data_IF_339985376395
#
_entry.id   IF_339985376395
#
_cell.length_a   1.000
_cell.length_b   1.000
_cell.length_c   1.000
_cell.angle_alpha   90.00
_cell.angle_beta   90.00
_cell.angle_gamma   90.00
#
_symmetry.space_group_name_H-M   'P 1'
#
loop_
_entity.id
_entity.type
_entity.pdbx_description
1 polymer ?
#
# COMPACT_ATOMS: atom_id res chain seq x y z
N UNK A 1 -14.81 13.31 -19.54
CA UNK A 1 -13.36 13.49 -18.84
C UNK A 1 -12.56 14.46 -19.31
N UNK A 2 -12.14 15.64 -18.86
CA UNK A 2 -10.88 16.48 -18.92
C UNK A 2 -9.49 15.70 -19.38
N UNK A 3 -8.93 15.66 -20.30
CA UNK A 3 -8.14 15.58 -20.56
C UNK A 3 -6.81 15.32 -19.47
N UNK A 4 -6.31 14.50 -18.52
CA UNK A 4 -5.08 14.53 -17.36
C UNK A 4 -4.11 15.17 -18.02
N UNK A 5 -4.32 16.37 -17.99
CA UNK A 5 -2.89 17.28 -18.13
C UNK A 5 -1.31 16.89 -17.08
N UNK A 6 -0.99 15.65 -17.48
CA UNK A 6 0.56 15.90 -16.36
C UNK A 6 1.55 16.18 -17.16
N UNK A 7 1.89 16.95 -16.18
CA UNK A 7 3.64 17.77 -16.42
C UNK A 7 4.33 16.74 -16.96
N UNK A 8 4.27 16.59 -18.28
CA UNK A 8 5.62 15.43 -19.00
C UNK A 8 6.29 16.19 -19.89
N UNK A 9 7.53 16.53 -19.73
CA UNK A 9 8.57 17.21 -20.21
C UNK A 9 8.68 16.54 -21.69
N UNK A 10 8.60 17.33 -22.89
CA UNK A 10 8.70 16.54 -24.71
C UNK A 10 9.86 15.79 -24.52
N UNK A 11 11.13 16.08 -23.92
CA UNK A 11 12.48 15.14 -23.80
C UNK A 11 12.02 14.23 -23.33
N UNK A 12 11.38 13.45 -22.43
CA UNK A 12 10.78 12.69 -21.43
C UNK A 12 9.57 11.47 -22.32
N UNK A 13 9.18 12.36 -22.67
CA UNK A 13 8.03 11.60 -23.91
C UNK A 13 8.66 10.89 -24.76
N UNK A 14 9.79 11.42 -25.50
CA UNK A 14 10.17 10.68 -26.82
C UNK A 14 11.65 9.76 -25.78
N UNK A 15 12.33 9.69 -24.84
CA UNK A 15 12.96 8.98 -23.87
C UNK A 15 12.00 7.77 -23.40
N UNK A 16 10.61 7.91 -22.92
CA UNK A 16 9.85 6.79 -22.43
C UNK A 16 9.40 6.31 -23.34
N UNK A 17 9.31 6.02 -24.87
CA UNK A 17 9.11 5.74 -26.01
C UNK A 17 10.31 4.56 -26.75
N UNK A 18 11.15 4.71 -26.12
CA UNK A 18 12.71 4.17 -26.48
C UNK A 18 13.65 3.52 -25.72
N UNK A 19 13.61 3.68 -24.21
CA UNK A 19 13.58 3.36 -23.01
C UNK A 19 13.33 1.93 -22.77
N UNK A 20 14.31 1.75 -21.53
CA UNK A 20 13.83 0.06 -21.38
C UNK A 20 12.43 -0.25 -21.83
N UNK A 21 12.37 -1.88 -21.55
CA UNK A 21 10.70 -2.26 -21.68
C UNK A 21 9.93 -1.80 -19.88
N UNK A 22 10.78 -1.39 -18.94
CA UNK A 22 10.62 -1.04 -17.51
C UNK A 22 10.17 0.29 -17.83
N UNK A 23 10.92 1.28 -18.35
CA UNK A 23 10.39 2.51 -18.51
C UNK A 23 9.26 2.91 -19.42
N UNK A 24 9.17 1.73 -20.46
CA UNK A 24 7.83 1.99 -21.27
C UNK A 24 6.75 1.69 -20.36
N UNK A 25 6.66 0.34 -19.47
CA UNK A 25 5.87 -0.53 -18.34
C UNK A 25 5.65 1.08 -17.39
N UNK A 26 6.39 1.48 -16.67
CA UNK A 26 6.41 2.19 -16.08
C UNK A 26 5.50 3.78 -16.44
N UNK A 27 6.04 3.89 -17.91
CA UNK A 27 4.72 5.48 -18.37
C UNK A 27 3.51 4.76 -18.98
N UNK A 28 3.64 3.85 -19.34
CA UNK A 28 2.36 3.44 -19.81
C UNK A 28 1.37 3.06 -18.16
N UNK A 29 1.51 2.30 -17.36
CA UNK A 29 0.83 2.51 -16.34
C UNK A 29 0.62 3.59 -15.71
N UNK A 30 1.51 4.92 -14.89
CA UNK A 30 1.42 5.44 -14.53
C UNK A 30 0.47 7.11 -15.61
N UNK A 31 1.09 7.29 -16.72
CA UNK A 31 0.69 8.27 -17.73
C UNK A 31 -0.30 8.49 -18.82
N UNK A 32 -0.22 6.82 -19.20
CA UNK A 32 -1.69 6.82 -20.23
C UNK A 32 -2.75 5.78 -19.33
N UNK A 33 -2.61 4.79 -19.19
CA UNK A 33 -3.48 4.01 -18.54
C UNK A 33 -3.45 3.64 -16.80
N UNK A 34 -4.25 4.48 -15.74
CA UNK A 34 -3.43 4.13 -14.14
C UNK A 34 -5.13 3.33 -13.99
N UNK A 35 -5.76 2.56 -14.61
CA UNK A 35 -6.66 1.86 -13.96
C UNK A 35 -6.28 0.32 -13.80
N UNK A 36 -5.45 0.26 -14.09
CA UNK A 36 -5.09 -1.33 -13.71
C UNK A 36 -3.79 -1.18 -12.56
N UNK A 37 -3.69 0.27 -12.16
CA UNK A 37 -3.15 0.63 -11.03
C UNK A 37 -3.69 0.35 -9.88
N UNK A 38 -5.16 1.58 -10.09
CA UNK A 38 -6.35 1.58 -9.44
C UNK A 38 -6.64 0.59 -8.98
N UNK A 39 -6.84 0.13 -9.98
CA UNK A 39 -8.04 -1.60 -9.11
C UNK A 39 -6.40 -2.89 -8.75
N UNK A 40 -5.36 -2.02 -8.20
CA UNK A 40 -4.12 -2.97 -8.15
C UNK A 40 -4.16 -4.24 -8.63
N UNK A 41 -4.00 -4.13 -10.01
CA UNK A 41 -4.25 -5.90 -11.08
C UNK A 41 -2.58 -5.93 -11.53
N UNK A 42 -1.71 -4.83 -11.44
CA UNK A 42 -0.21 -4.59 -12.32
C UNK A 42 0.83 -4.78 -10.90
N UNK A 43 1.59 -5.38 -11.53
CA UNK A 43 2.57 -6.11 -10.54
C UNK A 43 3.90 -4.68 -10.97
N UNK A 44 4.34 -4.18 -10.07
CA UNK A 44 5.20 -3.05 -9.89
C UNK A 44 6.96 -3.75 -9.79
N UNK A 45 6.95 -5.11 -9.97
CA UNK A 45 8.50 -5.71 -10.44
C UNK A 45 8.89 -4.93 -11.28
N UNK A 46 8.37 -4.61 -12.37
CA UNK A 46 9.49 -3.88 -13.41
C UNK A 46 9.92 -2.42 -13.19
N UNK A 47 9.48 -1.97 -11.72
CA UNK A 47 10.30 -0.86 -11.22
C UNK A 47 11.53 -0.57 -10.40
N UNK A 48 11.87 -2.41 -10.47
CA UNK A 48 13.56 -2.76 -9.43
C UNK A 48 14.24 -2.98 -10.98
N UNK A 49 13.50 -3.03 -12.14
CA UNK A 49 14.32 -3.84 -13.50
C UNK A 49 14.93 -1.79 -14.38
N UNK A 50 14.59 -0.44 -13.74
CA UNK A 50 15.20 0.87 -14.04
C UNK A 50 15.92 0.78 -13.83
N UNK A 51 16.54 1.62 -15.05
CA UNK A 51 18.25 1.98 -14.81
C UNK A 51 18.34 2.85 -13.84
N UNK A 52 19.72 3.51 -13.39
CA UNK A 52 19.52 4.52 -12.76
C UNK A 52 19.32 5.97 -12.73
N UNK A 53 19.15 6.21 -14.09
CA UNK A 53 19.05 6.89 -14.96
C UNK A 53 17.74 7.14 -15.44
N UNK A 54 16.86 5.89 -16.01
CA UNK A 54 15.29 5.80 -15.58
C UNK A 54 14.65 5.36 -14.65
N UNK A 55 14.91 5.49 -13.38
CA UNK A 55 14.85 5.29 -12.13
C UNK A 55 14.56 7.23 -11.65
N UNK A 56 15.73 8.14 -11.91
CA UNK A 56 15.78 9.29 -11.91
C UNK A 56 14.88 9.85 -12.49
N UNK A 57 14.34 9.52 -14.35
CA UNK A 57 13.06 10.24 -14.52
C UNK A 57 11.73 9.40 -13.96
N UNK A 58 11.66 8.74 -13.51
CA UNK A 58 10.53 8.32 -13.02
C UNK A 58 10.47 8.84 -11.74
N UNK A 59 11.05 9.08 -10.97
CA UNK A 59 10.68 10.02 -9.73
C UNK A 59 10.56 11.34 -10.13
N UNK A 60 10.80 12.09 -10.86
CA UNK A 60 10.88 13.27 -11.35
C UNK A 60 9.76 13.46 -12.02
N UNK A 61 9.28 12.67 -12.82
CA UNK A 61 7.44 12.65 -13.57
C UNK A 61 6.93 12.64 -12.15
N UNK A 62 6.94 11.54 -11.31
CA UNK A 62 5.82 11.58 -9.88
C UNK A 62 5.98 12.71 -9.32
N UNK A 63 7.27 13.44 -9.26
CA UNK A 63 7.21 14.29 -8.33
C UNK A 63 6.61 16.08 -8.62
N UNK A 64 6.36 15.79 -9.98
CA UNK A 64 5.91 17.03 -11.07
C UNK A 64 4.75 17.01 -10.95
N UNK A 65 3.86 15.84 -10.77
CA UNK A 65 2.67 15.46 -10.80
C UNK A 65 1.81 15.12 -9.13
N UNK A 66 2.67 15.05 -8.64
CA UNK A 66 1.82 15.18 -7.05
C UNK A 66 1.01 15.68 -6.52
N UNK A 67 1.15 17.12 -7.49
CA UNK A 67 0.10 18.46 -6.97
C UNK A 67 -1.40 17.93 -7.41
N UNK A 68 -1.54 16.71 -8.49
CA UNK A 68 -3.34 16.49 -8.96
C UNK A 68 -3.53 15.70 -7.85
N UNK A 69 -2.29 15.30 -6.83
CA UNK A 69 -3.51 14.47 -5.59
C UNK A 69 -4.14 13.43 -6.36
N UNK A 70 -3.39 12.85 -7.37
CA UNK A 70 -3.81 11.20 -7.45
C UNK A 70 -3.17 10.26 -6.70
N UNK A 71 -4.17 8.85 -6.61
CA UNK A 71 -3.94 8.27 -5.90
C UNK A 71 -2.85 7.32 -6.52
N UNK A 72 -2.67 7.12 -8.00
CA UNK A 72 -1.53 6.37 -8.28
C UNK A 72 -0.22 6.89 -8.46
N UNK A 73 -0.18 8.59 -8.48
CA UNK A 73 0.89 9.12 -8.22
C UNK A 73 1.23 9.04 -6.93
N UNK A 74 0.95 9.34 -6.12
CA UNK A 74 1.02 9.29 -4.72
C UNK A 74 1.40 7.86 -4.25
N UNK A 75 1.07 6.65 -4.85
CA UNK A 75 1.39 5.27 -4.83
C UNK A 75 3.11 5.06 -5.30
N UNK A 76 2.80 5.93 -6.27
CA UNK A 76 3.90 5.87 -7.19
C UNK A 76 5.02 6.08 -6.57
N UNK A 77 5.01 7.23 -5.91
CA UNK A 77 5.96 7.97 -5.22
C UNK A 77 6.81 6.70 -3.95
N UNK A 78 5.81 6.51 -2.81
CA UNK A 78 6.54 4.99 -2.51
C UNK A 78 6.88 4.08 -3.05
N UNK A 79 6.10 3.43 -4.05
CA UNK A 79 6.95 2.57 -4.86
C UNK A 79 8.49 3.08 -5.36
N UNK A 80 8.60 3.99 -5.52
CA UNK A 80 9.94 4.57 -6.06
C UNK A 80 10.57 4.68 -5.26
N UNK A 81 10.48 4.71 -3.74
CA UNK A 81 11.08 4.84 -2.61
C UNK A 81 11.68 6.57 -2.36
N UNK A 82 10.80 7.07 -3.43
CA UNK A 82 11.67 8.69 -3.53
C UNK A 82 11.54 9.93 -2.33
N UNK A 83 12.68 9.71 -2.01
CA UNK A 83 13.17 10.42 -0.40
C UNK A 83 12.89 12.13 -0.79
N UNK A 84 13.21 12.42 -1.93
CA UNK A 84 12.88 13.50 -2.54
C UNK A 84 11.43 13.91 -2.46
N UNK A 85 10.65 13.05 -2.65
CA UNK A 85 8.76 13.49 -2.52
C UNK A 85 8.31 13.63 -1.40
N UNK A 86 8.92 13.51 -0.11
CA UNK A 86 8.65 13.77 0.78
C UNK A 86 7.99 14.67 2.04
N UNK A 87 8.88 15.65 1.47
CA UNK A 87 8.16 17.40 2.00
C UNK A 87 7.07 17.63 1.11
N UNK A 88 6.96 17.50 -0.18
CA UNK A 88 5.67 17.60 -0.65
C UNK A 88 4.49 16.59 0.11
N UNK A 89 4.86 15.31 0.13
CA UNK A 89 4.05 14.60 0.53
C UNK A 89 3.17 14.47 1.89
N UNK A 90 5.06 15.51 2.99
CA UNK A 90 3.95 16.06 3.66
C UNK A 90 3.20 17.44 4.12
N UNK A 91 3.67 18.40 2.93
CA UNK A 91 2.34 18.81 2.79
C UNK A 91 1.45 18.93 2.29
N UNK A 92 1.27 17.89 1.17
CA UNK A 92 -0.20 17.46 0.75
C UNK A 92 -0.90 16.85 2.09
N UNK A 93 -0.01 16.29 3.17
CA UNK A 93 -1.08 15.83 4.23
C UNK A 93 -1.32 16.50 5.05
N UNK A 94 -0.53 17.41 5.37
CA UNK A 94 -1.07 18.76 6.25
C UNK A 94 -2.24 19.50 5.78
N UNK A 95 -2.74 19.37 4.76
CA UNK A 95 -4.03 20.06 4.39
C UNK A 95 -5.12 19.05 3.37
N UNK A 96 -4.76 17.71 4.28
CA UNK A 96 -5.74 16.48 3.26
C UNK A 96 -6.75 16.27 4.43
N UNK A 97 -7.84 16.28 4.33
CA UNK A 97 -9.14 16.23 5.61
C UNK A 97 -9.79 14.97 5.74
N UNK A 98 -9.74 14.16 4.09
CA UNK A 98 -10.30 12.67 4.44
C UNK A 98 -9.58 11.65 4.54
N UNK A 99 -9.72 11.17 6.04
CA UNK A 99 -8.97 9.65 6.40
C UNK A 99 -8.21 8.53 4.92
N UNK A 100 -9.29 8.26 4.20
CA UNK A 100 -9.31 7.82 2.97
C UNK A 100 -7.80 8.11 1.95
N UNK A 101 -7.41 9.53 2.21
CA UNK A 101 -6.73 10.41 1.13
C UNK A 101 -5.13 10.25 1.96
N UNK A 102 -5.58 10.98 3.45
CA UNK A 102 -4.74 10.71 4.36
C UNK A 102 -4.05 9.24 4.77
N UNK A 103 -4.40 7.90 4.19
CA UNK A 103 -4.29 6.29 4.49
C UNK A 103 -3.02 6.76 3.01
N UNK A 104 -4.07 7.02 2.19
CA UNK A 104 -2.98 7.10 0.67
C UNK A 104 -1.44 8.08 0.73
N UNK A 105 -1.36 8.95 1.34
CA UNK A 105 -0.02 9.75 1.12
C UNK A 105 0.96 9.01 2.99
N UNK A 106 0.36 8.72 3.73
CA UNK A 106 0.91 8.27 4.86
C UNK A 106 1.51 6.95 4.52
N UNK A 107 0.35 6.27 3.93
CA UNK A 107 1.13 4.60 2.94
C UNK A 107 2.02 4.76 2.15
N UNK A 108 2.33 6.06 1.55
CA UNK A 108 3.67 6.65 0.34
C UNK A 108 4.60 7.05 1.57
N UNK A 109 4.57 7.95 2.56
CA UNK A 109 5.31 8.02 3.44
C UNK A 109 6.10 6.47 4.11
N UNK A 110 5.00 6.44 4.50
CA UNK A 110 5.88 5.08 5.34
C UNK A 110 6.58 4.00 4.33
N UNK A 111 6.41 3.66 2.90
CA UNK A 111 7.32 2.52 1.66
C UNK A 111 8.50 3.77 1.68
N UNK A 112 8.60 4.95 1.66
CA UNK A 112 9.33 5.54 1.62
C UNK A 112 10.63 5.69 2.88
N UNK A 113 10.36 5.73 4.43
CA UNK A 113 11.27 6.07 5.11
C UNK A 113 10.36 5.53 6.58
N UNK A 114 9.17 4.55 6.66
CA UNK A 114 8.82 4.66 7.88
C UNK A 114 8.49 5.41 8.68
N UNK A 115 8.03 6.07 8.36
CA UNK A 115 6.98 7.22 8.44
C UNK A 115 5.65 7.25 9.66
N UNK A 116 6.11 7.36 10.84
CA UNK A 116 5.08 7.07 12.26
C UNK A 116 3.39 8.21 11.94
N UNK A 117 3.52 8.69 11.28
CA UNK A 117 2.08 8.87 10.55
C UNK A 117 1.02 7.76 10.02
N UNK A 118 1.88 7.03 9.64
CA UNK A 118 0.63 5.70 9.04
C UNK A 118 0.10 5.10 10.16
N UNK A 119 1.09 4.55 11.07
CA UNK A 119 0.41 3.84 12.46
C UNK A 119 -0.48 4.88 13.02
N UNK A 120 -0.71 6.09 13.21
CA UNK A 120 -1.64 7.52 13.30
C UNK A 120 -3.12 6.99 12.78
N UNK A 121 -2.87 7.14 11.33
CA UNK A 121 -3.57 6.88 10.07
C UNK A 121 -4.61 5.66 9.92
N UNK A 122 -3.73 4.80 10.32
CA UNK A 122 -4.41 3.29 10.52
C UNK A 122 -5.29 2.83 11.88
N UNK A 123 -4.46 3.42 12.74
CA UNK A 123 -5.41 3.51 13.99
C UNK A 123 -6.38 3.94 13.97
N UNK A 124 -6.98 5.84 13.43
CA UNK A 124 -8.17 6.15 13.00
C UNK A 124 -8.84 5.53 12.24
N UNK A 125 -8.25 4.42 11.21
CA UNK A 125 -8.92 3.92 10.01
C UNK A 125 -9.72 2.57 11.06
N UNK A 126 -8.95 1.95 12.11
CA UNK A 126 -9.92 0.93 12.65
C UNK A 126 -11.00 1.46 13.63
N UNK A 127 -10.66 2.52 14.06
CA UNK A 127 -11.47 3.05 14.66
C UNK A 127 -12.60 3.87 14.59
N UNK A 128 -12.78 4.10 13.04
CA UNK A 128 -14.08 4.38 12.36
C UNK A 128 -15.24 4.01 12.68
N UNK A 129 -16.25 4.58 12.09
CA UNK A 129 -17.44 3.91 11.94
C UNK A 129 -17.49 3.28 10.53
N UNK A 130 -16.88 3.68 9.72
CA UNK A 130 -16.97 3.36 8.08
C UNK A 130 -16.09 1.84 7.98
N UNK A 131 -16.98 1.08 7.70
CA UNK A 131 -16.85 -0.15 6.93
C UNK A 131 -15.76 -0.05 5.17
N UNK A 132 -16.54 0.76 4.52
CA UNK A 132 -16.17 0.89 3.33
C UNK A 132 -14.76 1.66 3.64
N UNK A 133 -14.57 2.91 4.05
CA UNK A 133 -12.98 2.82 4.21
C UNK A 133 -12.09 1.98 5.23
N UNK A 134 -12.53 0.64 6.06
CA UNK A 134 -11.96 0.11 6.21
C UNK A 134 -11.59 -1.07 5.24
N UNK A 135 -12.61 -1.36 4.71
CA UNK A 135 -12.42 -2.89 3.66
C UNK A 135 -11.37 -2.08 2.23
N UNK A 136 -11.34 -0.71 2.43
CA UNK A 136 -10.66 -0.01 0.96
C UNK A 136 -9.12 -0.01 1.81
N UNK A 137 -8.98 -0.05 2.90
CA UNK A 137 -7.50 0.36 3.20
C UNK A 137 -6.84 -0.81 4.07
N UNK A 138 -8.23 -1.80 4.72
CA UNK A 138 -6.92 -2.64 5.32
C UNK A 138 -5.89 -3.94 5.00
N UNK A 139 -5.87 -4.07 4.03
CA UNK A 139 -4.93 -4.54 2.55
C UNK A 139 -3.38 -3.48 2.83
N UNK A 140 -3.37 -2.44 3.64
CA UNK A 140 -2.41 -2.20 4.14
C UNK A 140 -1.85 -2.14 5.34
N UNK A 141 -2.44 -2.77 6.62
CA UNK A 141 -2.08 -3.39 7.45
C UNK A 141 -0.94 -4.17 7.54
N UNK A 142 -0.53 -5.44 6.79
CA UNK A 142 0.57 -6.23 6.68
C UNK A 142 1.62 -5.22 5.68
N UNK A 143 1.27 -3.67 5.79
CA UNK A 143 2.85 -3.48 5.31
C UNK A 143 3.72 -2.86 6.22
N UNK A 144 3.11 -2.72 7.58
CA UNK A 144 3.69 -2.38 8.63
C UNK A 144 4.65 -3.43 8.95
N UNK A 145 4.66 -4.54 8.92
CA UNK A 145 5.38 -5.52 8.96
C UNK A 145 6.27 -6.23 10.33
N UNK A 146 5.62 -5.49 11.66
CA UNK A 146 5.53 -5.73 12.79
C UNK A 146 4.10 -6.22 13.54
N UNK A 147 4.62 -5.97 14.76
CA UNK A 147 3.01 -6.50 16.00
C UNK A 147 2.06 -5.48 15.70
N UNK A 148 2.62 -4.28 15.39
CA UNK A 148 1.22 -3.70 15.59
C UNK A 148 0.09 -3.96 14.12
N UNK A 149 0.63 -4.96 13.15
CA UNK A 149 0.13 -5.25 12.18
C UNK A 149 -1.16 -6.29 12.85
N UNK A 150 -0.37 -7.20 13.31
CA UNK A 150 -1.58 -8.22 13.80
C UNK A 150 -2.26 -7.80 14.56
N UNK A 151 -1.96 -6.69 15.59
CA UNK A 151 -2.80 -6.11 16.55
C UNK A 151 -3.90 -5.38 16.34
N UNK A 152 -3.70 -4.76 15.32
CA UNK A 152 -4.42 -3.75 14.84
C UNK A 152 -5.83 -4.77 13.94
N UNK A 153 -5.09 -6.13 13.69
CA UNK A 153 -6.14 -7.17 12.78
C UNK A 153 -7.00 -8.03 13.37
N UNK A 154 -6.51 -8.08 14.73
CA UNK A 154 -7.11 -8.81 15.33
C UNK A 154 -8.26 -8.09 16.13
N UNK A 155 -7.98 -6.24 16.62
CA UNK A 155 -8.88 -5.56 17.09
C UNK A 155 -9.92 -5.39 15.78
N UNK A 156 -10.11 -5.66 14.48
CA UNK A 156 -10.60 -5.66 13.51
C UNK A 156 -11.32 -7.21 13.84
N UNK A 157 -11.36 -8.31 14.43
CA UNK A 157 -12.02 -9.50 14.52
C UNK A 157 -13.49 -8.74 15.22
N UNK A 158 -13.43 -8.33 16.05
CA UNK A 158 -14.95 -7.46 17.21
C UNK A 158 -15.44 -6.19 16.30
N UNK A 159 -14.80 -5.89 14.70
CA UNK A 159 -15.64 -4.69 14.37
C UNK A 159 -17.05 -5.41 14.18
N UNK A 160 -17.93 -3.90 13.97
CA UNK A 160 -18.98 -3.61 13.58
C UNK A 160 -19.36 -4.81 12.56
N UNK A 161 -18.53 -4.60 11.15
CA UNK A 161 -18.90 -4.66 9.92
C UNK A 161 -18.54 -6.22 9.95
N UNK A 162 -19.45 -6.84 9.01
CA UNK A 162 -18.95 -8.65 9.10
C UNK A 162 -18.51 -9.10 8.14
N UNK A 163 -18.46 -8.22 6.99
CA UNK A 163 -17.25 -8.34 6.10
C UNK A 163 -16.14 -7.86 6.54
N UNK A 164 -15.91 -7.07 7.23
CA UNK A 164 -14.32 -6.45 7.79
C UNK A 164 -13.79 -7.68 9.14
N UNK A 165 -14.79 -8.01 9.73
CA UNK A 165 -14.93 -9.29 10.86
C UNK A 165 -13.69 -10.14 10.00
N UNK A 166 -14.40 -10.97 8.78
CA UNK A 166 -14.18 -11.86 7.80
C UNK A 166 -13.18 -11.46 7.05
N UNK A 167 -12.43 -10.26 6.48
CA UNK A 167 -11.36 -10.35 6.16
C UNK A 167 -10.28 -9.89 7.21
N UNK A 168 -10.67 -9.32 8.09
CA UNK A 168 -9.63 -9.36 9.48
C UNK A 168 -8.70 -10.66 9.50
N UNK A 169 -10.00 -11.49 9.88
CA UNK A 169 -9.79 -13.45 10.16
C UNK A 169 -8.88 -14.08 8.77
N UNK A 170 -9.41 -13.67 7.78
CA UNK A 170 -9.19 -13.73 6.49
C UNK A 170 -7.16 -13.77 5.96
N UNK A 171 -7.07 -12.51 6.92
CA UNK A 171 -5.37 -12.18 6.63
C UNK A 171 -4.80 -12.63 7.14
N UNK A 172 -5.55 -12.96 8.61
CA UNK A 172 -4.61 -13.64 9.62
C UNK A 172 -4.59 -15.13 9.75
N UNK A 173 -5.03 -15.40 9.13
CA UNK A 173 -5.02 -17.12 8.38
C UNK A 173 -4.26 -16.80 7.16
N UNK A 174 -3.72 -15.99 6.38
CA UNK A 174 -3.11 -15.97 5.54
C UNK A 174 -1.64 -15.67 5.91
N UNK A 175 -1.73 -15.25 7.28
CA UNK A 175 -0.44 -14.70 7.45
C UNK A 175 0.10 -15.94 8.48
N UNK A 176 -0.44 -16.88 9.08
CA UNK A 176 -0.41 -17.59 9.90
C UNK A 176 0.20 -18.95 9.09
N UNK A 177 -0.54 -19.24 8.18
CA UNK A 177 -0.79 -20.10 7.14
C UNK A 177 0.11 -19.75 6.08
N UNK A 178 0.74 -18.59 5.53
CA UNK A 178 1.67 -18.64 4.98
C UNK A 178 1.47 -19.05 2.99
N UNK A 179 -0.31 -18.20 3.23
CA UNK A 179 -0.98 -18.28 1.91
C UNK A 179 -1.61 -16.80 1.11
N UNK A 180 -1.03 -16.95 0.03
CA UNK A 180 -1.26 -15.93 -0.87
C UNK A 180 -2.35 -15.34 -0.90
N UNK A 181 -3.88 -16.01 -0.66
CA UNK A 181 -4.84 -15.01 -0.93
C UNK A 181 -5.51 -14.89 0.50
N UNK A 182 -6.46 -14.19 0.71
CA UNK A 182 -7.91 -13.94 1.37
C UNK A 182 -8.50 -14.73 1.17
N UNK A 183 -8.41 -15.98 1.62
CA UNK A 183 -9.36 -17.39 1.94
C UNK A 183 -10.72 -16.60 2.04
N UNK A 184 -11.17 -17.29 0.52
CA UNK A 184 -12.90 -17.31 1.01
C UNK A 184 -13.26 -18.28 0.70
N UNK A 185 -12.65 -19.08 1.79
CA UNK A 185 -13.29 -20.84 1.77
C UNK A 185 -14.39 -20.56 2.84
N UNK A 186 -15.38 -21.23 2.47
CA UNK A 186 -15.88 -21.55 3.75
C UNK A 186 -15.56 -21.89 5.02
N UNK A 187 -14.41 -22.39 5.26
CA UNK A 187 -13.84 -22.76 6.43
C UNK A 187 -12.30 -22.61 6.31
N UNK A 188 -11.96 -21.85 7.67
CA UNK A 188 -11.06 -21.34 7.90
C UNK A 188 -10.11 -21.64 8.86
N UNK A 189 -8.92 -21.91 8.87
CA UNK A 189 -8.11 -23.25 10.06
C UNK A 189 -8.41 -22.39 11.68
N UNK A 190 -8.08 -20.92 11.23
CA UNK A 190 -7.98 -20.74 13.14
C UNK A 190 -9.66 -19.79 12.89
N UNK A 191 -10.63 -19.70 13.85
CA UNK A 191 -11.61 -18.48 14.53
C UNK A 191 -11.11 -17.35 14.75
N UNK A 192 -12.09 -16.43 15.41
CA UNK A 192 -11.85 -15.22 15.65
C UNK A 192 -10.92 -15.53 17.31
N UNK A 193 -12.15 -16.49 17.86
CA UNK A 193 -11.25 -16.74 19.37
C UNK A 193 -9.84 -17.05 19.38
N UNK A 194 -9.43 -17.60 18.57
CA UNK A 194 -7.85 -18.19 18.46
C UNK A 194 -7.11 -17.44 18.63
N UNK A 195 -7.02 -16.20 17.75
CA UNK A 195 -6.82 -15.09 17.52
C UNK A 195 -6.49 -14.45 18.74
N UNK A 196 -7.67 -13.77 19.52
CA UNK A 196 -8.01 -13.12 20.75
C UNK A 196 -7.44 -13.86 21.39
N UNK A 197 -7.36 -14.78 22.21
CA UNK A 197 -6.61 -15.82 23.19
C UNK A 197 -5.51 -15.74 23.25
N UNK A 198 -5.04 -15.88 21.77
CA UNK A 198 -2.73 -15.70 21.38
C UNK A 198 -2.64 -14.73 21.72
N UNK A 199 -3.28 -13.24 21.68
CA UNK A 199 -3.14 -11.83 21.42
C UNK A 199 -1.52 -11.48 22.12
N UNK A 200 -1.68 -11.98 23.50
CA UNK A 200 -0.74 -11.74 24.39
C UNK A 200 0.55 -12.81 24.69
N UNK A 201 0.33 -14.14 23.45
CA UNK A 201 1.28 -15.00 23.66
C UNK A 201 2.41 -14.54 22.41
N UNK A 202 3.60 -14.35 23.38
CA UNK A 202 4.72 -13.90 22.73
C UNK A 202 5.55 -14.74 21.86
N UNK A 203 4.88 -16.10 21.89
CA UNK A 203 5.82 -17.08 20.95
C UNK A 203 4.88 -16.87 19.94
N UNK A 204 3.53 -16.97 19.84
CA UNK A 204 2.82 -17.03 18.73
C UNK A 204 3.35 -15.40 17.55
N UNK A 205 2.69 -14.16 18.57
CA UNK A 205 3.46 -13.14 17.81
C UNK A 205 4.70 -13.33 17.32
N UNK A 206 5.55 -13.74 17.70
CA UNK A 206 6.97 -13.48 16.85
C UNK A 206 6.92 -14.52 15.55
N UNK A 207 5.93 -15.79 15.35
CA UNK A 207 6.10 -16.50 14.35
C UNK A 207 4.70 -15.66 13.53
N UNK A 208 3.62 -14.89 13.71
CA UNK A 208 3.05 -14.31 12.80
C UNK A 208 4.01 -13.18 12.79
N UNK A 209 4.93 -12.18 13.04
CA UNK A 209 5.44 -11.44 12.37
C UNK A 209 6.66 -11.96 11.69
N UNK A 210 7.33 -13.07 11.98
CA UNK A 210 8.16 -13.44 10.84
C UNK A 210 7.67 -13.80 9.85
N UNK A 211 6.09 -14.72 9.58
CA UNK A 211 5.44 -14.61 8.73
C UNK A 211 5.17 -13.70 7.69
N UNK A 212 4.51 -13.33 8.71
CA UNK A 212 4.30 -11.03 7.69
C UNK A 212 5.45 -10.95 7.01
N UNK A 213 6.57 -11.15 7.18
CA UNK A 213 7.75 -10.60 6.71
C UNK A 213 8.06 -11.52 5.56
N UNK A 214 8.11 -12.63 5.64
CA UNK A 214 8.45 -13.34 4.80
C UNK A 214 7.66 -13.12 3.12
N UNK A 215 6.21 -13.21 3.86
CA UNK A 215 5.26 -12.77 2.37
C UNK A 215 5.50 -11.63 2.04
N UNK A 216 5.76 -10.55 2.79
CA UNK A 216 6.32 -9.19 1.86
C UNK A 216 7.56 -9.36 1.36
N UNK A 217 8.50 -10.11 1.34
CA UNK A 217 9.86 -9.96 1.12
C UNK A 217 9.51 -10.64 -0.05
N UNK A 218 9.11 -11.58 -0.50
CA UNK A 218 8.96 -12.59 -1.39
C UNK A 218 7.60 -11.57 -2.73
N UNK A 219 7.56 -10.69 -2.46
CA UNK A 219 6.90 -9.71 -3.36
C UNK A 219 7.36 -8.59 -3.57
N UNK A 220 8.81 -8.32 -2.45
CA UNK A 220 9.16 -6.98 -2.91
C UNK A 220 11.03 -7.44 -3.66
N UNK A 221 11.20 -9.03 -3.95
CA UNK A 221 12.67 -9.18 -4.82
C UNK A 221 12.17 -9.78 -6.43
#
# INVERSE_FOLDING_TARGET
>A
MSPTVYDIPTKVTRKSKRGSPALQEFYHHFFVNSTGLIRREVDLSFLHELAPDETAIAKDLIRRNLKLNYAHIIAGAGALRDREAVPQLHSMLARERTLSRRLSIAGALWKIREDPIFLECLRDMVESDDETLKEAHMYQLPWLGNEHAINLLIDLLQDSGSFVRHLALSTLNAIEHRTHFVCLSHELPCGPDDYISRRDDMEFMNVMVQNLRQSYNAHAG
#
